data_IF_285692225413
#
_entry.id   IF_285692225413
#
_cell.length_a   1.000
_cell.length_b   1.000
_cell.length_c   1.000
_cell.angle_alpha   90.00
_cell.angle_beta   90.00
_cell.angle_gamma   90.00
#
_symmetry.space_group_name_H-M   'P 1'
#
loop_
_entity.id
_entity.type
_entity.pdbx_description
1 polymer ?
#
# COMPACT_ATOMS: atom_id res chain seq x y z
N UNK A 1 -11.58 8.27 7.89
CA UNK A 1 -10.03 8.28 8.40
C UNK A 1 -9.37 8.45 7.22
N UNK A 2 -8.06 9.36 6.84
CA UNK A 2 -7.90 9.62 5.23
C UNK A 2 -6.59 9.02 5.06
N UNK A 3 -5.42 9.25 5.90
CA UNK A 3 -4.05 8.61 5.85
C UNK A 3 -3.81 8.26 7.10
N UNK A 4 -2.99 7.36 7.81
CA UNK A 4 -2.41 6.94 8.18
C UNK A 4 -1.28 6.75 8.65
N UNK A 5 0.05 8.17 9.26
CA UNK A 5 1.03 8.08 8.63
C UNK A 5 2.17 7.24 9.96
N UNK A 6 2.76 6.65 9.68
CA UNK A 6 3.71 5.72 11.13
C UNK A 6 5.29 5.74 11.20
N UNK A 7 5.73 6.16 12.03
CA UNK A 7 7.34 6.09 11.81
C UNK A 7 8.56 5.11 12.56
N UNK A 8 9.07 4.31 12.39
CA UNK A 8 9.91 3.76 12.52
C UNK A 8 11.17 3.78 11.57
N UNK A 9 12.57 3.12 12.70
CA UNK A 9 13.32 3.31 11.81
C UNK A 9 14.86 2.18 12.06
N UNK A 10 15.25 1.73 11.07
CA UNK A 10 16.48 0.43 11.06
C UNK A 10 17.64 1.16 11.73
N UNK A 11 19.14 0.37 11.72
CA UNK A 11 20.24 0.76 11.74
C UNK A 11 20.28 1.35 10.07
N UNK A 12 20.20 0.74 9.23
CA UNK A 12 20.16 1.22 7.74
C UNK A 12 19.62 2.41 7.09
N UNK A 13 18.50 2.56 7.57
CA UNK A 13 17.41 3.98 7.09
C UNK A 13 16.04 3.81 8.30
N UNK A 14 15.46 5.18 7.58
CA UNK A 14 14.36 5.41 8.13
C UNK A 14 12.92 4.93 7.68
N UNK A 15 12.28 4.51 8.16
CA UNK A 15 10.76 4.34 6.94
C UNK A 15 9.47 5.22 7.75
N UNK A 16 8.66 5.84 6.46
CA UNK A 16 7.60 6.30 6.81
C UNK A 16 6.58 5.55 6.03
N UNK A 17 5.67 4.73 6.91
CA UNK A 17 4.71 4.09 6.60
C UNK A 17 3.06 4.76 6.37
N UNK A 18 2.53 4.78 5.10
CA UNK A 18 1.64 5.35 5.04
C UNK A 18 0.46 4.21 4.89
N UNK A 19 -0.26 3.71 5.77
CA UNK A 19 -1.48 3.14 5.84
C UNK A 19 -2.86 3.65 5.93
N UNK A 20 -3.53 3.36 4.52
CA UNK A 20 -5.29 3.62 3.69
C UNK A 20 -5.88 2.58 4.37
N UNK A 21 -7.37 2.74 4.02
CA UNK A 21 -7.90 1.75 3.94
C UNK A 21 -8.68 1.34 2.68
N UNK A 22 -8.35 -0.40 2.51
CA UNK A 22 -8.35 -0.58 1.51
C UNK A 22 -9.86 -0.68 0.60
N UNK A 23 -11.32 -0.38 1.42
CA UNK A 23 -12.37 -0.03 0.59
C UNK A 23 -12.32 0.63 -0.42
N UNK A 24 -13.42 0.61 -1.44
CA UNK A 24 -13.45 1.13 -2.89
C UNK A 24 -13.75 2.52 -2.61
N UNK A 25 -14.22 3.07 -1.73
CA UNK A 25 -14.65 4.17 -1.27
C UNK A 25 -13.54 5.66 -0.71
N UNK A 26 -12.42 4.70 -0.46
CA UNK A 26 -11.34 5.51 -0.25
C UNK A 26 -10.15 5.02 -0.65
N UNK A 27 -10.31 4.41 -2.34
CA UNK A 27 -9.43 5.23 -3.16
C UNK A 27 -8.33 6.00 -3.10
N UNK A 28 -9.41 7.15 -3.48
CA UNK A 28 -8.60 8.37 -3.12
C UNK A 28 -7.82 8.86 -2.39
N UNK A 29 -7.77 8.34 -1.06
CA UNK A 29 -7.29 8.56 -0.16
C UNK A 29 -5.71 7.76 -0.17
N UNK A 30 -5.70 6.27 -0.45
CA UNK A 30 -4.63 5.46 -1.16
C UNK A 30 -3.69 6.25 -1.86
N UNK A 31 -4.56 6.76 -3.06
CA UNK A 31 -3.68 8.01 -4.09
C UNK A 31 -3.33 8.63 -3.69
N UNK A 32 -3.42 9.20 -2.76
CA UNK A 32 -2.81 10.52 -1.69
C UNK A 32 -1.44 9.85 -1.01
N UNK A 33 -1.79 8.65 -0.54
CA UNK A 33 -1.05 8.24 0.56
C UNK A 33 0.46 7.60 -0.29
N UNK A 34 -0.01 6.84 -1.53
CA UNK A 34 1.30 6.39 -2.25
C UNK A 34 2.28 7.22 -3.32
N UNK A 35 1.36 8.39 -3.41
CA UNK A 35 2.08 9.18 -4.35
C UNK A 35 3.65 9.73 -4.08
N UNK A 36 3.51 9.44 -2.46
CA UNK A 36 5.20 10.09 -2.39
C UNK A 36 5.80 8.65 -1.82
N UNK A 37 5.60 7.47 -2.09
CA UNK A 37 6.02 5.82 -1.78
C UNK A 37 6.93 5.84 -2.64
N UNK A 38 8.16 4.98 -2.58
CA UNK A 38 9.04 4.21 -3.38
C UNK A 38 8.55 2.81 -2.99
N UNK A 39 7.97 2.16 -2.75
CA UNK A 39 7.60 0.71 -2.39
C UNK A 39 5.77 0.39 -1.86
N UNK A 40 5.38 -0.32 -2.35
CA UNK A 40 4.29 -0.71 -1.80
C UNK A 40 4.04 -2.06 -1.38
N UNK A 41 3.23 -2.30 -0.10
CA UNK A 41 3.60 -3.68 0.34
C UNK A 41 1.61 -3.95 0.00
N UNK A 42 1.88 -5.31 -0.59
CA UNK A 42 0.18 -5.40 -0.78
C UNK A 42 -0.17 -7.17 -0.36
N UNK A 43 -0.61 -6.49 0.91
CA UNK A 43 -1.24 -7.51 1.49
C UNK A 43 -2.22 -8.96 1.08
N UNK A 44 -1.95 -10.06 1.25
CA UNK A 44 -3.02 -11.57 0.81
C UNK A 44 -3.05 -12.31 1.47
N UNK A 45 -4.66 -12.60 1.55
CA UNK A 45 -4.90 -13.05 2.84
C UNK A 45 -4.47 -14.94 2.08
N UNK A 46 -3.90 -15.39 2.73
CA UNK A 46 -3.70 -17.58 2.30
C UNK A 46 -5.00 -17.98 2.10
N UNK A 47 -6.30 -17.87 2.60
CA UNK A 47 -7.17 -18.33 2.77
C UNK A 47 -8.40 -17.95 1.41
N UNK A 48 -8.50 -16.26 0.79
CA UNK A 48 -9.48 -15.45 0.41
C UNK A 48 -8.52 -15.51 -1.25
N UNK A 49 -7.04 -15.62 -1.27
CA UNK A 49 -6.13 -15.57 -2.24
C UNK A 49 -6.41 -13.56 -2.75
N UNK A 50 -5.81 -14.11 -4.04
CA UNK A 50 -6.71 -12.92 -4.94
C UNK A 50 -7.67 -12.22 -5.03
N UNK A 51 -8.37 -10.67 -4.34
CA UNK A 51 -9.34 -10.45 -4.70
C UNK A 51 -9.32 -8.65 -5.05
N UNK A 52 -10.54 -8.12 -5.55
CA UNK A 52 -10.35 -7.13 -6.40
C UNK A 52 -9.62 -5.98 -6.24
N UNK A 53 -9.83 -5.92 -4.63
CA UNK A 53 -8.98 -4.79 -3.59
C UNK A 53 -7.38 -5.18 -3.95
N UNK A 54 -7.06 -6.19 -3.91
CA UNK A 54 -5.50 -6.41 -3.67
C UNK A 54 -5.35 -6.26 -5.70
N UNK A 55 -5.75 -6.64 -6.51
CA UNK A 55 -5.82 -5.92 -8.00
C UNK A 55 -5.79 -4.74 -8.40
N UNK A 56 -6.85 -3.66 -7.40
CA UNK A 56 -6.87 -2.22 -7.87
C UNK A 56 -5.35 -2.05 -7.07
N UNK A 57 -5.53 -2.10 -5.76
CA UNK A 57 -3.74 -1.40 -5.46
C UNK A 57 -2.81 -1.64 -5.63
N UNK A 58 -2.87 -3.31 -6.46
CA UNK A 58 -1.73 -3.39 -7.52
C UNK A 58 -1.51 -2.16 -8.39
N UNK A 59 -3.11 -2.32 -9.37
CA UNK A 59 -3.38 -1.48 -10.28
C UNK A 59 -2.88 0.35 -9.86
N UNK A 60 -3.43 1.06 -8.94
CA UNK A 60 -2.90 2.02 -8.27
C UNK A 60 -1.53 2.36 -8.34
N UNK A 61 -0.48 1.70 -7.34
CA UNK A 61 0.50 1.86 -7.49
C UNK A 61 1.37 1.54 -8.56
N UNK A 62 0.89 0.92 -9.60
CA UNK A 62 1.26 0.87 -10.59
C UNK A 62 0.98 2.17 -11.34
N UNK A 63 0.17 2.67 -11.60
CA UNK A 63 -0.32 4.34 -12.50
C UNK A 63 0.36 5.05 -11.51
N UNK A 64 1.16 5.21 -10.46
CA UNK A 64 1.76 6.53 -9.67
C UNK A 64 3.22 6.05 -9.53
N UNK A 65 3.77 5.28 -10.78
CA UNK A 65 5.20 4.75 -11.11
C UNK A 65 5.62 4.14 -9.35
N UNK A 66 5.26 3.53 -8.90
CA UNK A 66 5.87 2.63 -7.94
C UNK A 66 6.51 1.44 -8.36
N UNK A 67 8.08 1.30 -8.75
CA UNK A 67 8.11 0.37 -9.06
C UNK A 67 8.60 -0.88 -8.05
N UNK A 68 8.52 -1.01 -7.01
CA UNK A 68 9.03 -1.90 -6.24
C UNK A 68 7.37 -2.75 -5.14
N UNK A 69 7.34 -3.11 -5.74
CA UNK A 69 5.99 -4.13 -5.75
C UNK A 69 6.74 -5.45 -4.06
N UNK A 70 6.17 -5.18 -2.98
CA UNK A 70 6.34 -6.57 -2.17
C UNK A 70 4.63 -7.34 -1.63
N UNK A 71 4.56 -8.60 -2.32
CA UNK A 71 3.44 -9.32 -1.54
C UNK A 71 3.30 -9.72 -0.15
N UNK A 72 2.98 -9.44 0.25
CA UNK A 72 2.45 -10.31 2.24
C UNK A 72 1.78 -11.42 2.19
N UNK A 73 1.79 -12.67 2.33
CA UNK A 73 0.74 -13.47 2.16
C UNK A 73 0.94 -13.84 3.62
N UNK A 74 -0.15 -13.46 4.67
CA UNK A 74 -0.77 -13.44 5.84
C UNK A 74 -2.15 -14.40 5.96
#
# INVERSE_FOLDING_TARGET
IDVAYRYFSTSRRKFIVADTPGHEQYTRNMVTGASTCQLAVVLVDARNGVLDQTRRHTLIAHLLGIQNLVVAIN
#
